data_IF_072005371647
#
_entry.id   IF_072005371647
#
_cell.length_a   1.000
_cell.length_b   1.000
_cell.length_c   1.000
_cell.angle_alpha   90.00
_cell.angle_beta   90.00
_cell.angle_gamma   90.00
#
_symmetry.space_group_name_H-M   'P 1'
#
loop_
_entity.id
_entity.type
_entity.pdbx_description
1 polymer ?
#
# COMPACT_ATOMS: atom_id res chain seq x y z
N UNK A 1 5.69 4.68 12.24
CA UNK A 1 4.95 5.42 11.48
C UNK A 1 4.01 4.45 11.09
N UNK A 2 2.81 4.25 11.75
CA UNK A 2 1.50 3.69 11.17
C UNK A 2 0.56 4.61 10.87
N UNK A 3 -0.11 4.38 9.22
CA UNK A 3 -0.66 5.01 8.93
C UNK A 3 -2.14 5.47 8.97
N UNK A 4 -2.47 6.25 9.55
CA UNK A 4 -3.88 5.54 10.01
C UNK A 4 -4.56 6.38 8.95
N UNK A 5 -5.65 5.18 8.92
CA UNK A 5 -6.53 4.88 7.60
C UNK A 5 -8.15 4.84 8.62
N UNK A 6 -8.58 5.97 7.83
CA UNK A 6 -9.83 6.05 8.06
C UNK A 6 -11.25 4.97 7.77
N UNK A 7 -10.66 3.72 7.92
CA UNK A 7 -11.98 2.63 7.83
C UNK A 7 -12.58 2.26 9.35
N UNK A 8 -13.76 2.74 9.09
CA UNK A 8 -14.68 2.26 9.99
C UNK A 8 -14.69 0.94 10.70
N UNK A 9 -14.25 0.59 11.80
CA UNK A 9 -14.45 -0.86 11.93
C UNK A 9 -15.24 -0.89 13.30
N UNK A 10 -16.50 -1.27 13.13
CA UNK A 10 -17.12 -1.57 13.99
C UNK A 10 -18.04 -2.44 14.06
N UNK A 11 -19.43 -3.38 14.79
CA UNK A 11 -20.22 -4.58 14.78
C UNK A 11 -19.85 -5.70 14.99
N UNK A 12 -18.72 -5.72 15.99
CA UNK A 12 -18.66 -6.73 16.90
C UNK A 12 -19.05 -7.54 17.94
N UNK A 13 -20.10 -6.56 18.67
CA UNK A 13 -20.98 -6.85 19.98
C UNK A 13 -22.22 -6.13 19.80
N UNK A 14 -23.22 -6.94 19.31
CA UNK A 14 -24.36 -6.02 19.22
C UNK A 14 -25.55 -7.33 18.69
N UNK A 15 -26.98 -7.49 19.26
CA UNK A 15 -27.42 -8.38 18.81
C UNK A 15 -28.08 -8.62 17.33
N UNK A 16 -27.88 -6.99 16.53
CA UNK A 16 -28.32 -7.10 15.39
C UNK A 16 -27.30 -6.27 14.47
N UNK A 17 -27.44 -7.04 13.37
CA UNK A 17 -26.33 -7.10 12.38
C UNK A 17 -26.71 -5.77 11.93
N UNK A 18 -25.97 -4.56 11.71
CA UNK A 18 -25.56 -3.21 10.68
C UNK A 18 -25.18 -3.64 9.41
N UNK A 19 -25.67 -4.14 8.80
CA UNK A 19 -24.70 -4.10 7.52
C UNK A 19 -24.89 -2.90 6.69
N UNK A 20 -23.75 -2.46 6.66
CA UNK A 20 -22.88 -1.98 6.05
C UNK A 20 -23.04 -2.18 4.51
N UNK A 21 -24.22 -2.70 4.16
CA UNK A 21 -24.54 -3.58 2.91
C UNK A 21 -24.40 -1.81 1.55
N UNK A 22 -24.00 -1.78 1.50
CA UNK A 22 -23.67 -0.70 0.05
C UNK A 22 -24.84 -1.38 -1.17
N UNK A 23 -26.35 -0.56 -1.48
CA UNK A 23 -26.98 -1.69 -2.46
C UNK A 23 -26.20 -1.81 -3.92
N UNK A 24 -26.22 -2.67 -4.47
CA UNK A 24 -26.04 -3.13 -5.66
C UNK A 24 -26.20 -1.39 -7.07
N UNK A 25 -27.31 -1.59 -6.66
CA UNK A 25 -27.84 0.16 -7.37
C UNK A 25 -27.20 1.26 -7.10
N UNK A 26 -26.91 1.01 -5.85
CA UNK A 26 -25.92 2.38 -5.25
C UNK A 26 -24.31 2.05 -6.42
N UNK A 27 -24.01 0.74 -6.31
CA UNK A 27 -22.95 0.09 -6.77
C UNK A 27 -22.55 0.76 -8.16
N UNK A 28 -23.96 0.19 -9.13
CA UNK A 28 -23.98 0.27 -10.05
C UNK A 28 -23.84 1.88 -10.75
N UNK A 29 -24.83 2.57 -9.79
CA UNK A 29 -24.74 4.32 -10.03
C UNK A 29 -23.16 4.89 -9.84
N UNK A 30 -22.56 4.63 -8.81
CA UNK A 30 -21.15 4.69 -8.77
C UNK A 30 -20.13 4.48 -9.93
N UNK A 31 -20.47 3.40 -10.23
CA UNK A 31 -19.76 2.79 -11.23
C UNK A 31 -20.17 3.37 -12.76
N UNK A 32 -21.25 3.66 -12.78
CA UNK A 32 -21.85 4.37 -14.36
C UNK A 32 -20.99 5.83 -13.87
N UNK A 33 -21.49 6.68 -12.85
CA UNK A 33 -21.04 8.36 -12.61
C UNK A 33 -19.18 8.01 -12.89
N UNK A 34 -18.57 6.84 -12.00
CA UNK A 34 -17.23 6.52 -12.68
C UNK A 34 -16.52 6.72 -14.32
N UNK A 35 -17.71 5.95 -15.04
CA UNK A 35 -17.30 5.69 -16.36
C UNK A 35 -17.49 7.02 -17.28
N UNK A 36 -18.57 7.79 -16.75
CA UNK A 36 -18.54 9.30 -17.49
C UNK A 36 -17.48 10.36 -17.16
N UNK A 37 -17.02 10.18 -15.76
CA UNK A 37 -15.99 11.04 -15.43
C UNK A 37 -14.77 10.86 -16.25
N UNK A 38 -14.25 9.44 -16.35
CA UNK A 38 -13.66 8.88 -17.24
C UNK A 38 -13.34 9.19 -18.50
N UNK A 39 -14.55 8.82 -19.47
CA UNK A 39 -15.08 9.35 -20.70
C UNK A 39 -14.76 10.84 -20.87
N UNK A 40 -15.71 11.60 -19.68
CA UNK A 40 -15.40 13.74 -19.82
C UNK A 40 -13.74 14.15 -19.77
N UNK A 41 -13.19 12.76 -18.77
CA UNK A 41 -11.40 12.89 -18.70
C UNK A 41 -10.64 12.49 -20.20
N UNK A 42 -10.96 11.29 -20.52
CA UNK A 42 -10.46 11.42 -22.01
C UNK A 42 -10.90 12.24 -22.96
N UNK A 43 -11.73 13.29 -23.07
CA UNK A 43 -12.32 14.34 -24.09
C UNK A 43 -11.60 15.06 -23.55
N UNK A 44 -11.32 15.73 -22.62
CA UNK A 44 -10.29 16.43 -22.26
C UNK A 44 -9.42 16.20 -22.52
N UNK A 45 -8.78 15.34 -22.18
CA UNK A 45 -7.14 14.93 -22.40
C UNK A 45 -7.06 15.09 -24.37
N UNK A 46 -7.49 14.60 -24.72
CA UNK A 46 -7.74 14.99 -26.58
C UNK A 46 -7.36 16.33 -26.45
N UNK A 47 -8.59 16.99 -26.02
CA UNK A 47 -8.77 18.07 -26.38
C UNK A 47 -7.61 19.00 -26.07
N UNK A 48 -6.68 18.56 -25.21
CA UNK A 48 -5.66 19.22 -24.37
C UNK A 48 -4.42 18.76 -25.60
N UNK A 49 -4.75 17.46 -26.11
CA UNK A 49 -3.29 17.22 -27.19
C UNK A 49 -3.11 18.22 -28.38
N UNK A 50 -5.06 18.00 -28.97
CA UNK A 50 -5.24 18.63 -29.87
C UNK A 50 -5.01 19.96 -29.80
N UNK A 51 -4.89 20.70 -28.66
CA UNK A 51 -4.80 22.29 -28.36
C UNK A 51 -3.34 22.28 -28.58
N UNK A 52 -2.25 21.49 -28.06
CA UNK A 52 -0.85 21.03 -28.20
C UNK A 52 -0.55 21.33 -29.39
N UNK A 53 -1.12 20.09 -30.16
CA UNK A 53 -0.49 20.27 -31.74
C UNK A 53 -0.84 21.32 -32.51
N UNK A 54 -1.70 22.01 -32.39
CA UNK A 54 -2.12 23.45 -33.02
C UNK A 54 -1.24 24.12 -32.45
N UNK A 55 -1.18 24.63 -31.64
CA UNK A 55 0.13 25.76 -30.95
C UNK A 55 1.71 25.27 -31.07
N UNK A 56 2.10 24.07 -31.29
CA UNK A 56 3.32 23.71 -31.77
C UNK A 56 2.87 23.87 -33.39
N UNK A 57 2.30 23.88 -33.90
CA UNK A 57 2.22 23.89 -35.50
C UNK A 57 1.70 25.79 -35.92
N UNK A 58 1.12 26.63 -34.98
CA UNK A 58 1.16 27.91 -35.07
C UNK A 58 2.88 28.46 -34.21
N UNK A 59 3.46 27.92 -34.10
CA UNK A 59 4.89 28.67 -32.60
C UNK A 59 5.93 27.87 -34.19
N UNK A 60 5.58 27.33 -34.98
CA UNK A 60 6.15 27.15 -36.13
C UNK A 60 6.45 27.67 -37.57
N UNK A 61 5.22 28.60 -37.82
CA UNK A 61 4.71 29.53 -38.84
C UNK A 61 5.12 30.63 -38.26
N UNK A 62 5.22 30.80 -36.95
CA UNK A 62 5.60 32.42 -36.43
C UNK A 62 7.17 32.56 -36.39
N UNK A 63 7.41 31.60 -36.11
CA UNK A 63 9.22 31.46 -36.67
C UNK A 63 9.21 31.38 -37.73
N UNK A 64 8.59 30.94 -38.97
CA UNK A 64 8.79 30.97 -40.24
C UNK A 64 8.46 32.75 -40.92
N UNK A 65 7.19 32.82 -40.29
CA UNK A 65 7.08 34.35 -41.06
C UNK A 65 7.81 35.17 -40.29
N UNK A 66 8.65 35.15 -38.84
CA UNK A 66 9.39 35.89 -38.22
C UNK A 66 11.00 36.60 -39.19
N UNK A 67 11.33 35.17 -39.76
CA UNK A 67 12.38 35.09 -40.53
C UNK A 67 12.25 35.46 -41.40
N UNK A 68 11.02 35.27 -42.11
CA UNK A 68 10.57 35.75 -43.67
C UNK A 68 10.36 37.60 -43.65
N UNK A 69 9.89 37.89 -42.75
CA UNK A 69 9.94 39.88 -42.11
C UNK A 69 11.36 40.25 -42.12
N UNK A 70 12.15 39.56 -41.37
CA UNK A 70 13.55 39.83 -41.14
C UNK A 70 14.15 39.96 -42.46
N UNK A 71 13.97 39.09 -43.62
CA UNK A 71 14.88 38.94 -44.78
C UNK A 71 14.52 39.69 -45.67
N UNK A 72 12.71 40.36 -45.54
CA UNK A 72 12.29 41.56 -46.27
C UNK A 72 12.65 42.76 -46.00
N UNK A 73 12.62 43.09 -44.57
CA UNK A 73 13.38 44.08 -43.90
C UNK A 73 14.58 44.68 -44.30
N UNK A 74 15.46 43.60 -44.89
CA UNK A 74 16.54 43.52 -45.65
C UNK A 74 17.26 43.88 -46.77
N UNK A 75 16.26 43.29 -47.67
CA UNK A 75 16.04 43.81 -49.04
C UNK A 75 15.44 45.10 -49.03
N UNK A 76 14.55 45.42 -47.93
CA UNK A 76 14.01 47.45 -48.32
C UNK A 76 15.19 48.02 -47.82
N UNK A 77 15.60 47.45 -46.79
CA UNK A 77 16.58 48.97 -46.46
C UNK A 77 18.06 48.50 -47.53
N UNK A 78 18.17 47.16 -48.23
CA UNK A 78 19.22 47.46 -49.40
C UNK A 78 18.77 48.43 -50.32
N UNK A 79 17.48 48.31 -50.61
CA UNK A 79 16.99 48.82 -52.29
C UNK A 79 16.66 50.12 -51.69
N UNK A 80 16.48 50.64 -50.57
CA UNK A 80 16.10 52.20 -50.30
C UNK A 80 17.80 53.07 -49.98
N UNK A 81 18.61 52.23 -49.62
CA UNK A 81 19.88 52.68 -49.95
C UNK A 81 20.60 53.01 -51.36
N UNK A 82 20.50 52.04 -52.10
CA UNK A 82 20.60 52.24 -53.96
C UNK A 82 19.65 53.43 -54.43
N UNK A 83 18.05 53.67 -53.89
CA UNK A 83 17.42 54.60 -54.61
C UNK A 83 18.34 55.71 -53.46
N UNK A 84 18.29 56.11 -52.43
CA UNK A 84 19.48 56.93 -52.02
C UNK A 84 20.31 57.49 -52.93
N UNK A 85 21.43 56.02 -53.24
CA UNK A 85 22.12 56.54 -54.21
C UNK A 85 22.14 57.38 -55.47
N UNK A 86 21.20 56.74 -56.29
CA UNK A 86 20.84 56.62 -57.75
C UNK A 86 20.32 57.63 -57.56
N UNK A 87 19.16 58.59 -56.80
CA UNK A 87 18.51 59.77 -56.36
C UNK A 87 19.78 61.13 -56.66
N UNK A 88 20.72 60.49 -55.90
CA UNK A 88 21.64 61.47 -55.80
C UNK A 88 22.82 61.57 -57.09
N UNK A 89 22.66 60.87 -57.65
CA UNK A 89 23.37 60.52 -58.93
C UNK A 89 22.90 61.48 -60.14
N UNK A 90 21.52 61.48 -59.89
CA UNK A 90 20.42 62.01 -60.78
C UNK A 90 20.04 63.10 -60.79
N UNK A 91 20.08 63.92 -59.42
CA UNK A 91 20.62 64.93 -59.37
C UNK A 91 21.62 65.94 -59.98
N UNK A 92 23.18 65.10 -59.73
CA UNK A 92 24.12 65.44 -60.20
C UNK A 92 24.31 65.58 -61.88
N UNK A 93 23.40 64.58 -62.36
CA UNK A 93 24.01 64.31 -63.95
C UNK A 93 22.63 65.35 -64.44
N UNK A 94 21.71 65.99 -64.04
CA UNK A 94 20.61 66.99 -64.43
C UNK A 94 21.28 68.19 -64.27
N UNK A 95 22.08 68.51 -63.20
CA UNK A 95 22.89 69.66 -63.29
C UNK A 95 23.56 70.05 -64.27
N UNK A 96 24.40 68.73 -64.30
CA UNK A 96 25.59 68.67 -65.40
C UNK A 96 24.99 68.98 -67.21
N UNK A 97 23.70 68.52 -66.72
CA UNK A 97 23.27 68.45 -68.66
C UNK A 97 22.84 70.10 -69.04
N UNK A 98 22.35 70.55 -67.98
CA UNK A 98 22.16 71.93 -68.48
C UNK A 98 23.26 73.05 -68.67
N UNK A 99 23.29 73.43 -70.30
CA UNK A 99 24.14 74.14 -70.54
C UNK A 99 24.16 75.63 -70.00
N UNK A 100 25.52 75.76 -69.61
CA UNK A 100 25.56 77.26 -68.97
C UNK A 100 25.65 78.16 -69.74
N UNK A 101 25.29 79.81 -69.19
CA UNK A 101 24.75 80.69 -69.88
C UNK A 101 25.58 81.13 -70.48
N UNK A 102 26.93 80.88 -70.36
CA UNK A 102 28.23 81.49 -71.10
C UNK A 102 28.22 80.97 -72.19
N UNK A 103 27.62 79.35 -72.42
CA UNK A 103 28.01 78.64 -73.85
C UNK A 103 27.34 79.28 -74.04
N UNK A 104 25.89 79.43 -74.45
CA UNK A 104 24.67 79.58 -75.05
C UNK A 104 24.92 81.57 -75.72
N UNK A 105 25.42 82.23 -74.65
CA UNK A 105 26.26 83.29 -75.39
C UNK A 105 27.02 83.33 -76.23
N UNK A 106 28.19 82.62 -76.50
CA UNK A 106 29.19 82.21 -77.49
C UNK A 106 28.44 81.34 -78.44
N UNK A 107 27.29 81.00 -78.51
CA UNK A 107 26.73 80.37 -79.77
C UNK A 107 26.03 81.42 -80.63
N UNK A 108 25.40 82.18 -79.94
CA UNK A 108 25.12 83.42 -80.22
C UNK A 108 25.74 84.43 -80.94
N UNK A 109 26.86 84.55 -80.67
CA UNK A 109 28.35 85.48 -80.82
C UNK A 109 28.80 84.87 -82.18
N UNK A 110 29.27 83.51 -82.17
CA UNK A 110 29.75 82.45 -83.21
C UNK A 110 28.44 82.54 -84.30
N UNK A 111 27.51 82.52 -83.87
CA UNK A 111 26.23 82.93 -84.87
C UNK A 111 26.57 83.97 -86.35
N UNK A 112 26.84 85.43 -85.62
CA UNK A 112 27.08 86.34 -85.61
C UNK A 112 28.28 86.93 -86.76
N UNK A 113 29.40 86.00 -86.65
CA UNK A 113 30.29 85.93 -87.05
C UNK A 113 30.79 85.12 -88.17
N UNK A 114 30.27 83.83 -88.19
CA UNK A 114 29.80 83.08 -89.36
C UNK A 114 29.25 84.15 -90.57
N UNK A 115 28.10 84.62 -90.27
CA UNK A 115 27.30 85.22 -90.95
C UNK A 115 28.07 86.48 -91.89
N UNK A 116 28.66 87.30 -91.18
CA UNK A 116 29.62 88.42 -91.43
C UNK A 116 31.18 87.23 -92.23
N UNK A 117 31.65 86.31 -92.01
CA UNK A 117 32.46 85.79 -92.60
C UNK A 117 32.48 85.16 -94.39
N UNK A 118 30.90 84.39 -93.91
CA UNK A 118 30.28 83.99 -95.15
C UNK A 118 30.34 85.08 -96.05
N UNK A 119 29.82 85.97 -95.79
CA UNK A 119 29.77 87.53 -96.98
C UNK A 119 31.35 87.83 -97.59
N UNK A 120 31.78 87.54 -96.76
CA UNK A 120 33.20 88.47 -97.31
C UNK A 120 33.98 87.21 -98.27
N UNK A 121 33.91 85.79 -97.94
CA UNK A 121 33.83 84.42 -98.34
C UNK A 121 33.36 84.50 -99.70
N UNK A 122 31.78 85.11 -99.71
CA UNK A 122 31.29 85.11 -101.50
C UNK A 122 32.01 86.23 -102.30
N UNK A 123 31.90 87.69 -101.89
CA UNK A 123 33.01 88.99 -102.38
C UNK A 123 34.22 87.94 -102.88
N UNK A 124 35.22 87.49 -101.91
CA UNK A 124 36.59 86.43 -102.67
C UNK A 124 36.36 86.00 -103.84
N UNK A 125 35.23 84.90 -103.90
CA UNK A 125 34.98 84.07 -104.67
C UNK A 125 34.82 84.54 -106.03
N UNK A 126 34.12 85.78 -105.78
CA UNK A 126 33.67 86.52 -107.31
C UNK A 126 35.27 87.31 -107.93
N UNK A 127 36.25 87.83 -106.61
CA UNK A 127 37.43 88.65 -107.64
C UNK A 127 37.99 87.52 -108.09
N UNK A 128 37.76 86.55 -107.19
CA UNK A 128 39.27 84.68 -107.94
C UNK A 128 39.05 84.50 -109.13
N UNK A 129 37.46 84.11 -109.48
CA UNK A 129 37.16 84.21 -110.91
C UNK A 129 37.87 84.99 -112.13
N UNK A 130 38.25 86.40 -112.00
CA UNK A 130 38.64 87.21 -112.79
C UNK A 130 39.91 86.76 -112.90
N UNK A 131 40.76 86.30 -112.18
CA UNK A 131 42.40 86.05 -111.92
C UNK A 131 42.30 84.70 -112.47
N UNK A 132 41.75 83.83 -112.31
CA UNK A 132 41.77 82.42 -112.80
C UNK A 132 41.91 82.67 -114.60
N UNK A 133 40.86 83.00 -115.22
CA UNK A 133 40.74 83.43 -116.20
C UNK A 133 42.22 83.96 -117.26
N UNK A 134 43.03 85.28 -116.19
CA UNK A 134 43.81 85.48 -116.63
C UNK A 134 45.22 85.00 -116.62
N UNK A 135 45.05 84.02 -115.78
CA UNK A 135 46.42 83.12 -115.85
C UNK A 135 46.10 81.78 -116.12
N UNK A 136 44.86 81.41 -116.77
CA UNK A 136 44.96 80.49 -117.94
C UNK A 136 45.51 80.61 -119.32
N UNK A 137 45.16 82.43 -119.51
CA UNK A 137 45.45 82.67 -120.81
C UNK A 137 46.86 82.97 -121.01
N UNK A 138 47.12 83.18 -119.98
CA UNK A 138 49.23 83.01 -119.80
C UNK A 138 49.99 81.98 -120.00
N UNK A 139 49.13 80.94 -119.03
CA UNK A 139 49.79 79.14 -119.34
C UNK A 139 49.64 78.88 -120.75
N UNK A 140 48.79 78.81 -121.55
CA UNK A 140 48.30 78.50 -122.42
C UNK A 140 49.22 79.18 -123.86
N UNK A 141 49.73 80.50 -123.78
CA UNK A 141 50.67 80.99 -124.52
C UNK A 141 51.82 80.68 -124.17
N UNK A 142 52.43 80.29 -122.78
CA UNK A 142 53.72 79.71 -122.55
C UNK A 142 54.04 78.28 -122.73
N UNK A 143 52.62 77.09 -122.95
CA UNK A 143 53.13 75.98 -123.45
C UNK A 143 53.04 75.92 -125.23
N UNK A 144 52.67 76.97 -125.93
CA UNK A 144 52.68 77.16 -127.10
C UNK A 144 54.42 77.07 -127.55
N UNK A 145 55.30 78.08 -126.87
CA UNK A 145 56.16 78.91 -127.24
C UNK A 145 57.30 77.91 -126.99
N UNK A 146 57.36 76.43 -126.11
CA UNK A 146 58.49 75.85 -125.76
C UNK A 146 58.58 74.38 -126.84
N UNK A 147 57.64 74.10 -128.03
CA UNK A 147 57.75 73.32 -128.76
C UNK A 147 57.49 71.76 -128.25
N UNK A 148 57.73 70.67 -129.69
CA UNK A 148 57.70 69.44 -129.23
C UNK A 148 58.78 69.22 -128.23
N UNK A 149 59.84 69.16 -128.14
CA UNK A 149 61.35 68.77 -127.08
C UNK A 149 60.65 69.24 -126.01
N UNK A 150 60.31 70.46 -125.64
CA UNK A 150 59.92 70.79 -124.16
C UNK A 150 58.90 69.49 -124.21
N UNK A 151 57.41 69.48 -124.58
CA UNK A 151 56.68 68.54 -124.30
C UNK A 151 57.59 67.28 -124.22
N UNK A 152 58.26 66.94 -124.97
CA UNK A 152 58.86 65.47 -124.10
C UNK A 152 59.62 65.79 -123.29
N UNK A 153 60.37 66.54 -123.28
CA UNK A 153 61.01 66.39 -121.81
C UNK A 153 60.37 66.62 -120.35
N UNK A 154 58.66 67.85 -120.61
CA UNK A 154 57.92 67.22 -119.79
C UNK A 154 56.80 66.25 -119.18
N UNK A 155 56.73 65.38 -120.16
CA UNK A 155 56.05 64.18 -120.20
C UNK A 155 56.62 63.21 -119.75
N UNK A 156 58.30 63.32 -120.02
CA UNK A 156 59.49 62.68 -119.18
C UNK A 156 59.74 62.81 -117.67
N UNK A 157 59.24 63.79 -117.43
CA UNK A 157 59.34 64.41 -116.33
C UNK A 157 58.34 64.02 -115.23
N UNK A 158 56.85 64.26 -116.01
CA UNK A 158 55.97 63.86 -115.32
C UNK A 158 55.34 62.63 -114.77
N UNK A 159 56.29 61.74 -115.91
CA UNK A 159 56.18 60.00 -115.36
C UNK A 159 57.13 59.77 -114.67
N UNK A 160 58.20 60.49 -114.62
CA UNK A 160 59.23 60.14 -113.19
C UNK A 160 58.65 60.93 -111.36
N UNK A 161 57.59 61.92 -111.86
CA UNK A 161 57.29 62.53 -110.90
C UNK A 161 55.88 61.36 -110.49
N UNK A 162 55.14 61.33 -111.53
CA UNK A 162 54.21 60.31 -111.01
C UNK A 162 54.55 58.55 -110.40
N UNK A 163 55.95 58.52 -110.65
CA UNK A 163 55.98 57.27 -109.90
C UNK A 163 56.94 57.43 -108.54
N UNK A 164 57.18 58.30 -108.42
CA UNK A 164 58.04 59.66 -107.23
C UNK A 164 56.71 59.79 -106.48
N UNK A 165 55.43 60.08 -107.13
CA UNK A 165 54.55 60.15 -105.86
C UNK A 165 53.82 58.49 -105.81
N UNK A 166 53.43 58.08 -106.14
CA UNK A 166 53.18 56.51 -106.55
C UNK A 166 54.44 55.75 -105.15
N UNK A 167 55.49 55.69 -105.00
CA UNK A 167 56.26 54.96 -104.41
C UNK A 167 56.16 55.96 -103.04
N UNK A 168 56.40 57.07 -102.79
CA UNK A 168 56.02 58.43 -101.62
C UNK A 168 54.81 57.72 -100.72
N UNK A 169 53.77 57.22 -101.79
CA UNK A 169 52.62 56.47 -100.78
C UNK A 169 52.62 55.26 -100.65
N UNK A 170 53.30 54.43 -101.13
CA UNK A 170 53.34 53.02 -101.15
C UNK A 170 54.49 53.21 -99.44
N UNK A 171 55.48 54.02 -99.70
CA UNK A 171 56.24 53.91 -98.51
C UNK A 171 55.44 54.44 -96.90
N UNK A 172 54.64 55.62 -97.39
CA UNK A 172 53.92 56.08 -96.30
C UNK A 172 52.83 54.90 -95.95
N UNK A 173 52.11 54.14 -96.89
CA UNK A 173 51.34 53.24 -96.30
C UNK A 173 52.17 52.19 -95.60
N UNK A 174 53.38 51.95 -95.51
CA UNK A 174 54.74 50.44 -95.05
C UNK A 174 54.74 51.64 -93.82
N UNK A 175 55.12 52.70 -93.92
CA UNK A 175 55.38 53.17 -92.47
C UNK A 175 54.65 53.05 -91.56
N UNK A 176 52.57 53.57 -91.69
CA UNK A 176 51.77 53.24 -91.27
C UNK A 176 51.40 52.11 -90.73
N UNK A 177 51.87 50.99 -91.63
CA UNK A 177 51.83 49.40 -91.22
C UNK A 177 53.05 48.89 -90.55
N UNK A 178 54.00 49.95 -90.30
CA UNK A 178 54.79 49.20 -89.18
C UNK A 178 54.32 50.02 -87.52
N UNK A 179 54.47 51.17 -87.86
CA UNK A 179 53.85 51.66 -86.56
C UNK A 179 52.71 51.02 -85.95
N UNK A 180 51.45 50.75 -86.86
CA UNK A 180 50.56 49.93 -86.31
C UNK A 180 50.81 48.34 -85.80
N UNK A 181 51.93 47.99 -86.77
CA UNK A 181 52.77 46.42 -86.14
C UNK A 181 53.33 46.40 -84.82
N UNK A 182 53.90 47.94 -84.31
CA UNK A 182 54.36 48.25 -83.87
C UNK A 182 54.00 48.05 -82.22
N UNK A 183 52.33 48.77 -82.40
CA UNK A 183 51.45 49.51 -81.36
C UNK A 183 50.76 47.68 -81.17
N UNK A 184 50.52 47.21 -82.34
CA UNK A 184 49.61 45.61 -81.64
C UNK A 184 50.64 44.79 -80.97
N UNK A 185 52.11 44.69 -81.39
CA UNK A 185 53.02 44.06 -80.79
C UNK A 185 53.36 44.60 -79.23
N UNK A 186 53.78 45.69 -78.38
CA UNK A 186 53.20 46.15 -77.81
C UNK A 186 51.91 45.76 -76.51
N UNK A 187 50.78 45.58 -77.92
CA UNK A 187 49.47 45.36 -76.89
C UNK A 187 49.09 43.96 -76.65
N UNK A 188 50.09 43.10 -77.58
CA UNK A 188 50.16 41.49 -77.59
C UNK A 188 51.39 41.37 -75.87
N UNK A 189 52.44 41.99 -76.19
CA UNK A 189 53.29 41.84 -75.18
C UNK A 189 52.56 42.19 -74.14
N UNK A 190 52.07 42.93 -73.70
CA UNK A 190 51.05 43.21 -72.29
C UNK A 190 50.35 42.14 -72.21
N UNK A 191 49.94 41.90 -73.15
CA UNK A 191 48.50 40.85 -73.03
C UNK A 191 49.32 39.38 -72.29
N UNK A 192 50.62 39.19 -73.13
CA UNK A 192 51.20 38.30 -72.47
C UNK A 192 51.59 38.03 -71.28
N UNK A 193 52.22 39.36 -70.33
CA UNK A 193 52.56 39.53 -69.45
C UNK A 193 51.34 39.44 -68.08
N UNK A 194 50.24 40.31 -68.53
CA UNK A 194 49.31 39.51 -67.90
C UNK A 194 49.00 38.38 -67.87
N UNK A 195 48.88 37.71 -68.80
CA UNK A 195 48.15 36.36 -68.88
C UNK A 195 49.05 35.13 -67.84
N UNK A 196 50.77 36.01 -67.54
CA UNK A 196 51.57 34.96 -66.84
C UNK A 196 51.84 35.35 -65.97
N UNK A 197 50.91 36.26 -65.52
CA UNK A 197 50.78 36.90 -63.77
C UNK A 197 49.36 35.98 -63.32
N UNK A 198 48.55 35.93 -64.27
CA UNK A 198 47.53 34.85 -63.97
C UNK A 198 47.29 33.88 -63.99
N UNK A 199 48.48 33.15 -64.73
CA UNK A 199 49.21 31.61 -64.78
C UNK A 199 49.33 31.42 -63.49
N UNK A 200 50.44 32.17 -63.13
CA UNK A 200 51.10 32.45 -61.27
C UNK A 200 50.34 31.99 -60.70
N UNK A 201 49.18 32.87 -60.64
CA UNK A 201 48.19 33.05 -59.59
C UNK A 201 47.45 31.88 -59.70
N UNK A 202 47.23 31.24 -60.28
CA UNK A 202 46.46 30.37 -60.75
C UNK A 202 47.16 28.68 -59.76
N UNK A 203 48.20 28.90 -60.32
CA UNK A 203 49.03 27.54 -59.74
C UNK A 203 49.10 27.58 -57.87
N UNK A 204 49.61 29.04 -57.57
CA UNK A 204 49.47 29.04 -56.02
C UNK A 204 48.57 28.61 -55.46
N UNK A 205 47.36 29.23 -56.00
CA UNK A 205 45.79 28.56 -55.87
C UNK A 205 45.60 27.21 -55.97
N UNK A 206 46.35 27.12 -56.91
CA UNK A 206 46.25 25.62 -57.02
C UNK A 206 46.87 24.25 -55.61
N UNK A 207 48.04 25.07 -55.61
CA UNK A 207 49.18 24.58 -54.45
C UNK A 207 48.66 24.54 -53.22
N UNK A 208 48.07 25.93 -52.73
CA UNK A 208 47.39 25.84 -51.76
C UNK A 208 45.96 24.80 -51.41
N UNK A 209 44.90 24.95 -52.26
CA UNK A 209 43.84 24.09 -52.29
C UNK A 209 44.80 22.55 -51.95
N UNK A 210 45.63 22.50 -52.72
CA UNK A 210 46.00 20.29 -52.34
C UNK A 210 46.88 20.62 -51.62
N UNK A 211 47.54 21.33 -50.39
CA UNK A 211 47.51 21.58 -49.19
C UNK A 211 46.26 21.21 -48.06
N UNK A 212 45.35 22.24 -48.13
CA UNK A 212 44.28 21.98 -47.83
C UNK A 212 43.50 20.83 -48.16
N UNK A 213 43.80 19.78 -48.90
CA UNK A 213 43.25 18.84 -49.45
C UNK A 213 43.94 17.65 -48.93
N UNK A 214 45.35 17.43 -48.46
CA UNK A 214 45.82 16.55 -48.02
C UNK A 214 45.94 16.82 -46.58
N UNK A 215 45.32 17.63 -45.68
CA UNK A 215 44.88 18.03 -44.06
C UNK A 215 43.61 17.55 -43.98
N UNK A 216 42.55 17.72 -45.41
CA UNK A 216 41.45 16.94 -45.05
C UNK A 216 41.33 15.46 -44.87
N UNK A 217 42.25 15.06 -45.57
CA UNK A 217 42.50 13.65 -46.32
C UNK A 217 43.16 13.02 -44.82
N UNK A 218 44.24 13.75 -44.32
CA UNK A 218 44.70 13.54 -42.95
C UNK A 218 43.56 13.27 -41.88
N UNK A 219 43.17 14.21 -41.72
CA UNK A 219 41.71 14.21 -40.33
C UNK A 219 40.66 13.31 -40.85
N UNK A 220 40.31 12.95 -42.00
CA UNK A 220 39.53 12.09 -42.65
C UNK A 220 39.91 10.76 -41.93
N UNK A 221 41.18 10.30 -42.21
CA UNK A 221 41.79 9.18 -41.57
C UNK A 221 41.80 8.73 -39.92
N UNK A 222 41.53 9.76 -39.52
CA UNK A 222 42.10 9.73 -37.66
C UNK A 222 40.91 9.97 -37.34
N UNK A 223 39.44 10.45 -38.19
CA UNK A 223 38.59 10.13 -37.47
C UNK A 223 37.67 8.53 -38.01
N UNK A 224 38.67 7.98 -38.97
CA UNK A 224 38.12 6.72 -39.23
C UNK A 224 39.12 6.10 -38.24
N UNK A 225 40.06 5.80 -38.06
CA UNK A 225 40.58 5.14 -37.14
C UNK A 225 39.91 5.26 -35.55
N UNK A 226 39.52 6.78 -35.24
CA UNK A 226 38.31 6.64 -34.00
C UNK A 226 36.93 6.22 -34.11
N UNK A 227 36.34 5.95 -35.53
CA UNK A 227 35.80 5.29 -34.91
C UNK A 227 35.29 3.58 -35.25
N UNK A 228 36.80 3.17 -35.81
CA UNK A 228 37.08 1.80 -35.38
C UNK A 228 37.18 1.44 -34.13
N UNK A 229 38.32 2.29 -33.40
CA UNK A 229 38.48 1.91 -31.98
C UNK A 229 36.84 2.02 -31.46
N UNK A 230 35.94 3.25 -31.49
CA UNK A 230 35.09 2.91 -30.65
C UNK A 230 34.07 1.92 -30.93
N UNK A 231 33.72 1.06 -32.28
CA UNK A 231 33.43 0.49 -33.12
C UNK A 231 33.46 -0.74 -31.73
N UNK A 232 34.83 -1.20 -31.82
CA UNK A 232 35.25 -2.29 -31.17
C UNK A 232 35.03 -2.20 -29.43
N UNK A 233 34.77 -0.83 -29.21
CA UNK A 233 34.33 -1.28 -27.57
C UNK A 233 32.89 -0.68 -27.65
N UNK A 234 32.08 -0.84 -28.71
CA UNK A 234 30.66 -1.12 -28.35
C UNK A 234 30.10 -2.86 -28.74
N UNK A 235 31.43 -3.03 -29.61
CA UNK A 235 31.22 -4.69 -29.81
C UNK A 235 31.11 -5.40 -28.47
N UNK A 236 32.17 -5.08 -27.74
CA UNK A 236 33.00 -5.39 -26.39
C UNK A 236 31.72 -4.78 -25.27
N UNK A 237 31.33 -4.08 -25.30
CA UNK A 237 30.10 -3.91 -24.30
C UNK A 237 28.65 -4.30 -24.53
N UNK A 238 28.74 -4.62 -25.76
CA UNK A 238 28.05 -5.88 -26.16
C UNK A 238 27.68 -6.90 -25.45
N UNK A 239 29.17 -7.90 -25.71
CA UNK A 239 29.07 -9.00 -25.44
C UNK A 239 28.79 -8.82 -23.93
N UNK A 240 29.47 -7.96 -23.08
CA UNK A 240 29.31 -7.55 -21.32
C UNK A 240 28.16 -7.66 -21.10
N UNK A 241 27.04 -6.99 -21.51
CA UNK A 241 25.83 -6.75 -21.76
C UNK A 241 25.05 -8.32 -21.90
N UNK A 242 25.35 -8.70 -22.50
CA UNK A 242 24.61 -10.51 -23.01
C UNK A 242 24.82 -11.15 -21.99
N UNK A 243 25.95 -11.34 -21.12
CA UNK A 243 26.81 -11.95 -20.31
C UNK A 243 25.78 -11.52 -19.03
N UNK A 244 26.11 -10.37 -18.69
CA UNK A 244 25.00 -9.81 -17.52
C UNK A 244 23.52 -9.92 -17.72
N UNK A 245 23.01 -10.10 -18.97
CA UNK A 245 21.53 -10.94 -19.00
C UNK A 245 21.31 -11.95 -18.57
N UNK A 246 22.42 -13.12 -19.02
CA UNK A 246 22.30 -14.61 -19.06
C UNK A 246 22.44 -14.63 -17.52
N UNK A 247 23.34 -14.02 -16.60
CA UNK A 247 23.30 -14.16 -15.09
C UNK A 247 22.17 -13.58 -14.43
N UNK A 248 21.51 -12.31 -14.76
CA UNK A 248 19.80 -12.01 -14.34
C UNK A 248 19.54 -13.42 -14.41
N UNK A 249 18.71 -13.89 -15.83
CA UNK A 249 18.04 -14.72 -15.83
C UNK A 249 18.29 -15.97 -15.40
N UNK A 250 20.04 -16.38 -14.48
CA UNK A 250 19.76 -17.36 -13.71
C UNK A 250 19.42 -16.91 -12.25
N UNK A 251 19.47 -15.96 -11.67
CA UNK A 251 19.50 -15.28 -10.87
C UNK A 251 18.27 -15.19 -10.57
N UNK A 252 17.35 -14.57 -11.68
CA UNK A 252 15.97 -14.68 -11.84
C UNK A 252 15.41 -15.99 -11.14
N UNK A 253 15.61 -17.01 -11.80
CA UNK A 253 15.60 -18.55 -11.83
C UNK A 253 15.61 -18.75 -10.28
N UNK A 254 16.06 -18.36 -10.55
CA UNK A 254 16.73 -19.02 -8.42
C UNK A 254 15.80 -18.64 -7.76
N UNK A 255 15.28 -17.28 -7.33
CA UNK A 255 14.24 -16.39 -6.82
C UNK A 255 13.12 -16.96 -6.49
N UNK A 256 12.92 -17.05 -8.42
CA UNK A 256 11.58 -18.38 -8.75
C UNK A 256 11.08 -18.85 -8.21
N UNK A 257 12.36 -19.89 -8.02
CA UNK A 257 12.54 -20.90 -6.96
C UNK A 257 12.39 -21.49 -5.34
N UNK A 258 12.76 -19.90 -5.50
CA UNK A 258 13.42 -20.27 -3.55
C UNK A 258 11.61 -19.39 -2.95
N UNK A 259 11.36 -18.48 -4.10
CA UNK A 259 9.72 -17.85 -3.31
C UNK A 259 8.54 -19.13 -3.91
N UNK A 260 8.83 -20.16 -4.67
CA UNK A 260 7.82 -21.14 -4.17
C UNK A 260 8.70 -22.00 -3.34
N UNK A 261 9.73 -22.25 -2.77
CA UNK A 261 9.90 -22.77 -1.86
C UNK A 261 9.49 -22.40 -0.35
N UNK A 262 9.39 -21.13 -0.50
CA UNK A 262 8.77 -20.53 0.85
C UNK A 262 7.23 -20.46 0.52
N UNK A 263 6.86 -20.39 -0.05
CA UNK A 263 5.58 -20.64 -0.53
C UNK A 263 4.50 -22.16 0.53
N UNK A 264 5.78 -23.21 -0.36
CA UNK A 264 5.37 -24.70 -0.07
C UNK A 264 5.77 -24.75 1.92
N UNK A 265 6.59 -24.10 2.41
CA UNK A 265 7.24 -23.78 3.66
C UNK A 265 5.88 -23.32 4.73
N UNK A 266 5.64 -22.63 4.15
CA UNK A 266 4.55 -21.52 5.25
C UNK A 266 3.30 -21.90 4.70
N UNK A 267 2.75 -23.09 3.84
CA UNK A 267 1.53 -23.83 3.81
C UNK A 267 1.58 -24.78 4.79
N UNK A 268 3.02 -25.48 4.64
CA UNK A 268 3.00 -26.58 5.87
C UNK A 268 3.05 -26.02 7.36
N UNK A 269 3.77 -24.96 7.52
CA UNK A 269 3.58 -24.44 8.88
C UNK A 269 2.31 -23.86 9.09
N UNK A 270 1.89 -23.33 8.41
CA UNK A 270 -0.21 -23.34 8.41
C UNK A 270 -0.51 -24.82 8.90
N UNK A 271 -0.36 -26.05 8.66
CA UNK A 271 -0.78 -27.24 8.82
C UNK A 271 -0.57 -27.46 10.12
N UNK A 272 1.06 -27.20 10.06
CA UNK A 272 1.86 -27.54 12.04
C UNK A 272 1.19 -26.98 12.63
N UNK A 273 0.77 -25.74 12.62
CA UNK A 273 0.06 -24.63 13.22
C UNK A 273 -1.59 -25.57 13.97
N UNK A 274 -1.85 -25.70 12.90
CA UNK A 274 -3.51 -26.08 12.62
C UNK A 274 -3.52 -27.62 13.51
N UNK A 275 -2.38 -28.23 13.36
CA UNK A 275 -2.19 -29.65 14.15
C UNK A 275 -2.34 -29.40 15.59
N UNK A 276 -1.19 -28.72 16.02
CA UNK A 276 -0.73 -27.46 17.08
C UNK A 276 -2.04 -27.52 18.00
N UNK A 277 -2.23 -26.54 17.31
CA UNK A 277 -4.07 -25.86 17.83
C UNK A 277 -4.70 -27.57 18.55
N UNK A 278 -4.86 -28.44 17.67
CA UNK A 278 -5.83 -29.43 17.96
C UNK A 278 -5.39 -30.49 18.80
N UNK A 279 -4.28 -30.31 19.25
CA UNK A 279 -3.56 -31.52 20.36
C UNK A 279 -3.25 -30.61 21.63
N UNK A 280 -3.39 -29.02 21.56
CA UNK A 280 -3.44 -28.48 22.70
C UNK A 280 -4.95 -27.99 23.23
N UNK A 281 -5.79 -28.62 22.09
CA UNK A 281 -7.47 -28.06 22.81
C UNK A 281 -7.79 -29.65 23.36
N UNK A 282 -6.98 -30.67 22.31
CA UNK A 282 -6.96 -32.28 22.93
C UNK A 282 -6.36 -32.38 24.69
N UNK A 283 -5.26 -31.84 24.62
CA UNK A 283 -4.70 -31.54 25.43
C UNK A 283 -5.01 -30.81 27.49
N UNK A 284 -5.32 -29.67 26.60
CA UNK A 284 -6.74 -29.01 27.71
C UNK A 284 -8.17 -29.78 28.05
N UNK A 285 -8.57 -30.33 26.98
CA UNK A 285 -10.07 -31.45 27.25
C UNK A 285 -9.53 -33.19 28.28
N UNK A 286 -8.05 -33.21 27.97
CA UNK A 286 -7.98 -34.17 28.99
C UNK A 286 -7.49 -33.90 29.93
N UNK A 287 -7.03 -32.87 30.33
CA UNK A 287 -6.67 -32.18 31.56
C UNK A 287 -7.53 -31.93 32.76
N UNK A 288 -9.19 -31.16 31.98
CA UNK A 288 -10.30 -31.17 32.62
C UNK A 288 -10.57 -32.55 32.94
N UNK A 289 -10.77 -33.19 32.46
CA UNK A 289 -11.36 -34.45 32.60
C UNK A 289 -10.51 -35.22 33.77
N UNK A 290 -9.28 -35.08 34.11
CA UNK A 290 -8.62 -35.65 34.69
C UNK A 290 -8.69 -35.08 36.01
N UNK A 291 -8.90 -33.67 36.25
CA UNK A 291 -9.82 -32.74 37.16
C UNK A 291 -10.96 -33.51 37.79
N UNK A 292 -11.99 -33.46 36.96
CA UNK A 292 -13.33 -34.14 37.53
C UNK A 292 -12.83 -35.02 37.84
N UNK A 293 -11.70 -36.09 37.52
CA UNK A 293 -11.87 -37.65 37.87
C UNK A 293 -11.47 -37.61 39.53
N UNK A 294 -10.46 -36.09 39.34
CA UNK A 294 -9.63 -36.30 40.85
C UNK A 294 -10.69 -35.89 41.81
N UNK A 295 -11.56 -35.20 41.68
CA UNK A 295 -12.65 -34.56 42.18
C UNK A 295 -13.29 -35.73 42.16
N UNK A 296 -14.32 -36.34 41.25
CA UNK A 296 -15.17 -37.58 41.96
C UNK A 296 -14.49 -38.49 43.02
N UNK A 297 -13.30 -38.53 42.60
CA UNK A 297 -12.25 -39.76 43.62
C UNK A 297 -12.10 -39.18 44.98
N UNK A 298 -12.02 -37.91 45.27
CA UNK A 298 -12.06 -37.26 46.65
C UNK A 298 -13.40 -37.41 47.25
N UNK A 299 -14.13 -36.91 46.40
CA UNK A 299 -15.98 -37.14 47.03
C UNK A 299 -15.98 -38.52 47.43
N UNK A 300 -15.93 -39.89 46.55
CA UNK A 300 -16.03 -40.82 46.86
C UNK A 300 -15.26 -41.20 48.17
N UNK A 301 -13.84 -40.72 48.26
CA UNK A 301 -13.07 -40.81 49.47
C UNK A 301 -13.76 -40.12 50.86
N UNK A 302 -14.64 -39.11 50.77
CA UNK A 302 -14.87 -38.70 51.99
C UNK A 302 -16.62 -39.15 52.20
N UNK A 303 -17.34 -40.18 51.12
CA UNK A 303 -18.14 -40.47 51.53
C UNK A 303 -17.95 -41.71 52.33
N UNK A 304 -17.13 -42.92 51.53
CA UNK A 304 -16.17 -43.60 52.53
C UNK A 304 -15.78 -43.43 54.06
N UNK A 305 -14.91 -42.38 53.81
CA UNK A 305 -14.78 -41.94 55.12
C UNK A 305 -15.95 -41.71 55.90
N UNK A 306 -17.16 -41.31 55.84
CA UNK A 306 -18.21 -40.69 55.98
C UNK A 306 -18.87 -42.20 56.73
N UNK A 307 -19.04 -43.34 55.61
CA UNK A 307 -20.01 -44.52 55.88
C UNK A 307 -19.08 -45.11 56.68
N UNK A 308 -17.84 -44.73 57.46
CA UNK A 308 -17.59 -45.95 57.99
C UNK A 308 -16.99 -47.41 57.98
N UNK A 309 -16.27 -47.78 56.65
CA UNK A 309 -16.32 -48.34 55.87
C UNK A 309 -14.41 -48.62 56.41
N UNK A 310 -14.92 -50.49 56.96
CA UNK A 310 -13.62 -50.81 57.41
C UNK A 310 -12.20 -50.59 56.65
N UNK A 311 -11.07 -49.80 56.93
CA UNK A 311 -10.11 -49.67 55.85
C UNK A 311 -8.99 -50.76 55.61
N UNK A 312 -9.26 -51.63 56.37
CA UNK A 312 -8.15 -53.13 56.32
C UNK A 312 -8.98 -53.98 55.28
N UNK A 313 -10.55 -54.29 54.88
CA UNK A 313 -11.14 -54.66 53.92
C UNK A 313 -11.12 -54.08 52.50
N UNK A 314 -11.22 -52.37 52.69
CA UNK A 314 -11.27 -51.63 51.45
C UNK A 314 -9.59 -51.60 50.78
N UNK A 315 -8.62 -52.05 51.56
CA UNK A 315 -7.26 -52.07 51.23
C UNK A 315 -6.56 -53.35 50.88
N UNK A 316 -7.50 -54.41 51.46
CA UNK A 316 -7.35 -55.73 50.61
C UNK A 316 -7.84 -55.81 49.09
N UNK A 317 -9.48 -55.41 49.07
CA UNK A 317 -9.73 -55.29 47.62
C UNK A 317 -9.12 -54.65 46.55
N UNK A 318 -8.80 -53.31 47.15
CA UNK A 318 -7.56 -52.73 46.25
C UNK A 318 -6.67 -52.91 45.48
N UNK A 319 -5.80 -54.09 47.03
CA UNK A 319 -4.21 -54.81 47.01
C UNK A 319 -4.45 -55.95 45.48
N UNK A 320 -5.75 -56.55 45.41
CA UNK A 320 -5.61 -58.03 44.47
C UNK A 320 -5.04 -57.59 43.38
N UNK A 321 -3.99 -58.27 43.06
CA UNK A 321 -2.99 -58.36 42.23
C UNK A 321 -3.80 -57.99 40.43
N UNK A 322 -5.49 -58.32 40.24
CA UNK A 322 -5.67 -58.90 39.48
C UNK A 322 -6.09 -57.36 38.63
N UNK A 323 -6.52 -56.51 39.54
CA UNK A 323 -6.60 -54.95 39.11
C UNK A 323 -5.25 -53.89 38.93
N UNK A 324 -4.07 -54.54 38.88
CA UNK A 324 -3.23 -53.38 39.15
C UNK A 324 -2.09 -54.02 37.54
N UNK A 325 -2.48 -55.45 36.61
CA UNK A 325 -2.14 -55.29 35.80
C UNK A 325 -2.27 -54.37 34.32
N UNK A 326 -1.42 -54.03 34.05
CA UNK A 326 -1.69 -52.91 32.46
C UNK A 326 -2.36 -53.65 31.47
N UNK A 327 -3.93 -53.07 31.68
CA UNK A 327 -4.96 -53.70 31.09
C UNK A 327 -5.27 -52.92 29.86
N UNK A 328 -5.32 -53.13 28.47
CA UNK A 328 -5.72 -52.67 27.45
C UNK A 328 -6.87 -52.10 27.44
N UNK A 329 -6.86 -50.79 26.90
CA UNK A 329 -8.40 -49.98 27.64
C UNK A 329 -9.36 -50.50 26.95
N UNK A 330 -9.45 -51.31 25.83
CA UNK A 330 -11.31 -51.87 25.39
C UNK A 330 -11.66 -53.14 26.23
N UNK A 331 -10.52 -53.98 27.08
CA UNK A 331 -10.77 -54.64 27.81
C UNK A 331 -10.93 -54.01 29.25
N UNK A 332 -10.50 -52.87 29.63
CA UNK A 332 -11.20 -52.15 30.87
C UNK A 332 -12.20 -51.57 31.07
N UNK A 333 -13.09 -51.04 29.71
CA UNK A 333 -14.39 -50.80 28.99
C UNK A 333 -15.33 -51.88 29.12
N UNK A 334 -15.12 -53.14 28.51
CA UNK A 334 -15.72 -54.18 28.47
C UNK A 334 -15.89 -54.28 29.82
N UNK A 335 -14.94 -54.73 31.00
CA UNK A 335 -15.00 -54.97 32.09
C UNK A 335 -16.34 -54.04 32.84
N UNK A 336 -15.68 -52.82 33.11
CA UNK A 336 -16.57 -51.70 33.25
C UNK A 336 -18.15 -51.81 32.80
N UNK A 337 -18.49 -51.76 31.72
CA UNK A 337 -19.50 -52.29 31.46
C UNK A 337 -20.64 -53.70 31.68
N UNK A 338 -19.47 -54.75 31.94
CA UNK A 338 -20.03 -55.74 32.83
C UNK A 338 -20.62 -56.15 34.21
N UNK A 339 -19.30 -54.96 34.77
CA UNK A 339 -19.59 -54.59 36.20
C UNK A 339 -20.69 -53.62 36.60
N UNK A 340 -20.65 -52.80 35.54
CA UNK A 340 -22.50 -51.64 35.65
C UNK A 340 -23.38 -52.56 35.53
N UNK A 341 -22.89 -53.65 34.44
CA UNK A 341 -24.67 -54.40 34.01
C UNK A 341 -24.67 -55.27 35.51
N UNK A 342 -23.74 -55.73 35.94
CA UNK A 342 -23.80 -56.26 37.62
C UNK A 342 -24.55 -55.71 38.60
N UNK A 343 -23.89 -54.68 38.43
CA UNK A 343 -24.61 -53.54 40.04
C UNK A 343 -25.99 -53.31 39.43
N UNK A 344 -26.03 -52.37 38.09
CA UNK A 344 -27.53 -53.13 37.56
C UNK A 344 -28.45 -53.67 38.27
N UNK A 345 -28.37 -54.97 37.77
CA UNK A 345 -28.98 -56.57 38.26
C UNK A 345 -29.23 -56.33 39.88
N UNK A 346 -27.79 -56.58 40.03
CA UNK A 346 -28.21 -56.36 41.85
C UNK A 346 -29.00 -55.05 42.62
N UNK A 347 -29.05 -54.09 42.28
CA UNK A 347 -30.10 -53.21 42.32
C UNK A 347 -29.95 -52.80 43.90
N UNK A 348 -28.82 -52.31 44.46
CA UNK A 348 -28.71 -52.11 45.91
C UNK A 348 -29.63 -51.05 46.36
N UNK A 349 -30.16 -51.42 47.14
CA UNK A 349 -31.24 -50.45 47.89
C UNK A 349 -30.09 -49.42 48.75
N UNK A 350 -29.76 -48.59 48.44
CA UNK A 350 -28.60 -47.72 49.05
C UNK A 350 -29.05 -46.76 50.21
N UNK A 351 -30.57 -46.50 50.21
CA UNK A 351 -31.45 -46.02 51.26
C UNK A 351 -31.92 -46.86 52.71
N UNK A 352 -31.56 -47.99 52.52
CA UNK A 352 -31.77 -49.04 53.43
C UNK A 352 -30.44 -48.61 54.52
N UNK A 353 -29.07 -48.05 54.67
CA UNK A 353 -28.18 -48.16 55.22
C UNK A 353 -28.68 -46.64 56.16
N UNK A 354 -29.54 -45.79 55.33
CA UNK A 354 -30.01 -44.13 56.01
C UNK A 354 -31.15 -44.64 57.15
N UNK A 355 -32.02 -45.53 56.65
CA UNK A 355 -33.46 -46.42 57.17
C UNK A 355 -32.90 -47.16 58.57
N UNK A 356 -31.77 -48.04 58.35
CA UNK A 356 -31.09 -48.45 59.53
C UNK A 356 -30.84 -47.32 60.77
N UNK A 357 -29.92 -46.31 59.97
CA UNK A 357 -29.27 -45.82 60.88
C UNK A 357 -30.28 -44.42 61.83
N UNK A 358 -31.56 -44.12 61.22
CA UNK A 358 -32.74 -43.45 61.21
C UNK A 358 -33.35 -44.42 62.73
N UNK A 359 -33.31 -45.61 61.81
CA UNK A 359 -34.12 -46.39 62.80
C UNK A 359 -33.13 -47.02 64.22
N UNK A 360 -32.42 -47.15 64.39
CA UNK A 360 -31.71 -47.42 65.59
C UNK A 360 -31.36 -46.02 66.65
N UNK A 361 -31.63 -44.68 65.32
CA UNK A 361 -31.54 -43.38 66.74
C UNK A 361 -32.75 -43.63 67.14
N UNK A 362 -34.07 -43.49 66.31
CA UNK A 362 -35.39 -43.98 66.88
C UNK A 362 -35.28 -44.83 68.13
N UNK A 363 -34.62 -45.82 68.11
CA UNK A 363 -34.77 -47.01 68.90
C UNK A 363 -34.62 -46.83 70.01
N UNK A 364 -33.04 -46.40 70.29
CA UNK A 364 -32.56 -45.67 71.58
C UNK A 364 -33.02 -44.80 72.18
N UNK A 365 -33.34 -43.66 71.43
CA UNK A 365 -34.78 -42.68 71.81
C UNK A 365 -35.91 -43.19 72.38
N UNK A 366 -36.45 -44.70 72.27
CA UNK A 366 -37.27 -45.33 72.69
C UNK A 366 -37.18 -45.89 74.41
N UNK A 367 -35.83 -46.31 73.99
CA UNK A 367 -35.47 -47.10 75.00
C UNK A 367 -35.09 -46.34 76.10
N UNK A 368 -34.50 -45.10 76.25
CA UNK A 368 -34.16 -44.39 76.79
C UNK A 368 -35.85 -43.75 77.47
N UNK A 369 -36.78 -43.36 76.97
CA UNK A 369 -38.27 -43.50 77.26
C UNK A 369 -38.37 -44.29 78.58
N UNK A 370 -38.53 -45.51 77.64
CA UNK A 370 -38.71 -46.52 78.34
C UNK A 370 -38.53 -46.93 79.73
N UNK A 371 -36.95 -46.70 79.71
CA UNK A 371 -35.95 -47.00 81.04
C UNK A 371 -36.54 -45.81 82.09
N UNK A 372 -36.86 -44.58 81.20
CA UNK A 372 -37.18 -43.45 82.24
C UNK A 372 -38.92 -43.33 82.81
N UNK A 373 -39.71 -44.12 82.57
CA UNK A 373 -41.20 -44.63 82.75
C UNK A 373 -40.95 -45.98 83.32
N UNK A 374 -40.30 -46.30 83.28
CA UNK A 374 -40.08 -47.65 84.32
C UNK A 374 -39.37 -47.54 85.59
N UNK A 375 -38.62 -46.35 85.66
CA UNK A 375 -38.01 -46.16 87.36
C UNK A 375 -38.99 -45.08 87.80
N UNK A 376 -39.64 -44.34 86.97
CA UNK A 376 -40.63 -43.44 87.79
C UNK A 376 -42.20 -44.44 88.53
N UNK A 377 -41.98 -45.42 87.68
CA UNK A 377 -42.69 -46.53 88.20
C UNK A 377 -42.68 -47.56 89.65
N UNK A 378 -41.48 -47.38 89.40
CA UNK A 378 -40.42 -48.62 90.77
C UNK A 378 -40.90 -47.13 91.57
N UNK A 379 -40.25 -45.94 91.35
CA UNK A 379 -40.18 -45.30 92.97
C UNK A 379 -41.83 -45.06 93.34
N UNK A 380 -42.84 -44.39 92.10
CA UNK A 380 -44.24 -44.49 92.79
C UNK A 380 -44.26 -45.97 93.79
N UNK A 381 -44.28 -47.20 93.15
CA UNK A 381 -44.17 -47.98 94.12
C UNK A 381 -43.32 -47.98 95.28
N UNK A 382 -42.77 -48.27 95.17
CA UNK A 382 -41.89 -47.89 96.80
C UNK A 382 -42.36 -46.75 97.53
N UNK A 383 -43.33 -45.65 97.07
CA UNK A 383 -43.62 -44.98 97.98
C UNK A 383 -44.69 -45.37 98.44
N UNK A 384 -45.95 -45.85 97.55
CA UNK A 384 -46.69 -46.57 98.31
C UNK A 384 -46.27 -47.70 99.17
N UNK A 385 -45.15 -48.42 98.93
CA UNK A 385 -44.86 -49.46 100.04
C UNK A 385 -44.59 -48.46 101.14
N UNK A 386 -43.97 -47.88 101.27
CA UNK A 386 -43.77 -47.36 102.74
C UNK A 386 -44.53 -46.40 103.29
N UNK A 387 -46.00 -45.93 102.46
CA UNK A 387 -47.20 -45.17 103.34
C UNK A 387 -47.85 -46.81 103.55
N UNK A 388 -48.01 -47.72 103.04
CA UNK A 388 -48.51 -48.97 103.39
C UNK A 388 -48.08 -49.40 104.69
N UNK A 389 -47.11 -49.59 104.94
CA UNK A 389 -45.84 -50.06 105.97
C UNK A 389 -46.44 -48.77 107.03
N UNK A 390 -46.08 -47.67 106.70
CA UNK A 390 -46.58 -46.31 108.01
C UNK A 390 -47.50 -46.53 108.44
N UNK A 391 -48.74 -46.73 108.00
CA UNK A 391 -50.13 -47.25 107.81
C UNK A 391 -50.18 -48.12 108.97
N UNK A 392 -49.66 -49.30 108.69
CA UNK A 392 -50.03 -50.46 109.14
C UNK A 392 -49.21 -50.33 110.62
N UNK A 393 -48.06 -49.69 110.72
CA UNK A 393 -47.32 -49.49 111.88
C UNK A 393 -48.29 -48.54 112.84
N UNK A 394 -48.35 -47.74 112.33
CA UNK A 394 -49.25 -46.27 112.98
C UNK A 394 -50.45 -47.28 113.59
N UNK A 395 -51.20 -48.06 112.95
CA UNK A 395 -51.99 -49.10 113.33
C UNK A 395 -52.21 -49.52 114.26
N UNK A 396 -50.54 -50.63 113.95
CA UNK A 396 -50.69 -51.13 115.02
C UNK A 396 -50.00 -50.78 116.64
N UNK A 397 -49.53 -50.00 116.33
CA UNK A 397 -49.01 -49.14 117.67
C UNK A 397 -50.51 -48.11 118.69
N UNK A 398 -51.55 -48.13 117.53
CA UNK A 398 -52.37 -47.71 118.26
C UNK A 398 -53.26 -48.27 118.83
N UNK A 399 -53.45 -49.43 117.85
CA UNK A 399 -54.65 -50.80 118.14
C UNK A 399 -54.00 -51.37 119.89
N UNK A 400 -53.02 -51.66 119.82
CA UNK A 400 -52.10 -52.34 121.01
C UNK A 400 -52.16 -50.93 121.83
N UNK A 401 -52.23 -50.11 122.18
CA UNK A 401 -52.29 -49.14 123.27
C UNK A 401 -54.09 -48.84 123.44
N UNK A 402 -54.85 -49.12 122.52
CA UNK A 402 -56.28 -49.13 122.98
C UNK A 402 -56.52 -50.72 123.62
N UNK A 403 -56.26 -51.59 123.22
CA UNK A 403 -56.10 -52.67 123.86
C UNK A 403 -55.72 -52.70 125.09
N UNK A 404 -54.45 -52.63 125.28
CA UNK A 404 -54.22 -52.43 126.62
C UNK A 404 -55.09 -51.48 127.81
N UNK A 405 -55.57 -50.65 127.38
CA UNK A 405 -56.05 -49.47 128.28
C UNK A 405 -57.58 -50.03 128.23
N UNK A 406 -58.08 -50.89 127.20
CA UNK A 406 -59.57 -51.42 127.39
C UNK A 406 -59.09 -52.38 128.44
N UNK A 407 -58.37 -53.50 128.50
CA UNK A 407 -58.24 -54.65 129.17
C UNK A 407 -58.30 -53.86 131.28
N UNK A 408 -57.00 -53.17 131.01
CA UNK A 408 -57.00 -51.95 132.34
C UNK A 408 -58.43 -51.28 132.66
N UNK A 409 -59.10 -50.93 131.58
CA UNK A 409 -60.54 -50.22 132.37
C UNK A 409 -61.48 -51.27 132.47
N UNK A 410 -61.83 -52.23 131.99
CA UNK A 410 -62.15 -53.54 131.96
C UNK A 410 -62.53 -54.11 133.35
N UNK A 411 -60.97 -54.46 133.51
CA UNK A 411 -60.50 -55.19 134.77
C UNK A 411 -61.05 -53.65 135.75
N UNK A 412 -60.62 -52.95 136.15
CA UNK A 412 -61.15 -52.06 136.80
C UNK A 412 -62.73 -51.64 137.35
N UNK A 413 -63.53 -51.65 136.54
CA UNK A 413 -64.65 -52.04 136.64
C UNK A 413 -65.51 -52.78 137.01
N UNK A 414 -65.14 -54.16 136.40
CA UNK A 414 -65.93 -55.29 136.88
C UNK A 414 -64.77 -56.18 138.04
N UNK A 415 -64.07 -55.38 139.03
CA UNK A 415 -63.20 -56.20 139.95
C UNK A 415 -63.19 -57.56 139.82
N UNK A 416 -62.62 -57.91 138.19
CA UNK A 416 -62.29 -59.49 138.22
C UNK A 416 -62.74 -59.91 137.31
N UNK A 417 -63.31 -59.54 136.57
CA UNK A 417 -63.55 -59.74 134.61
C UNK A 417 -62.47 -59.57 134.01
N UNK A 418 -62.33 -59.89 132.49
CA UNK A 418 -61.43 -59.28 131.46
C UNK A 418 -61.94 -59.00 130.20
N UNK A 419 -61.45 -58.61 129.03
CA UNK A 419 -61.57 -57.71 128.12
C UNK A 419 -60.45 -57.64 127.31
N UNK A 420 -60.39 -57.98 125.69
CA UNK A 420 -59.57 -58.50 124.69
C UNK A 420 -60.35 -57.74 123.35
N UNK A 421 -59.29 -57.27 122.67
CA UNK A 421 -59.36 -56.53 121.36
C UNK A 421 -58.56 -57.44 120.49
N UNK A 422 -59.11 -58.43 119.58
CA UNK A 422 -57.93 -59.93 118.58
C UNK A 422 -58.50 -59.36 117.05
N UNK A 423 -57.52 -59.21 116.30
CA UNK A 423 -57.10 -58.70 114.67
C UNK A 423 -57.53 -59.97 114.49
N UNK A 424 -58.86 -60.01 112.95
CA UNK A 424 -59.22 -61.12 112.39
C UNK A 424 -58.09 -61.60 111.88
N UNK A 425 -56.91 -61.19 111.22
CA UNK A 425 -56.26 -61.16 109.96
C UNK A 425 -54.94 -60.23 110.89
N UNK A 426 -53.95 -60.89 111.16
CA UNK A 426 -52.77 -60.35 111.93
C UNK A 426 -51.64 -59.51 110.42
N UNK A 427 -51.99 -60.47 109.42
CA UNK A 427 -50.93 -59.71 108.40
C UNK A 427 -51.34 -58.49 107.95
N UNK A 428 -52.81 -58.31 107.75
CA UNK A 428 -53.48 -56.99 107.06
C UNK A 428 -54.59 -56.74 108.23
N UNK A 429 -54.55 -55.79 108.94
CA UNK A 429 -55.66 -55.75 110.26
C UNK A 429 -56.58 -55.00 108.86
N UNK A 430 -56.54 -54.12 107.97
CA UNK A 430 -57.55 -53.34 107.06
C UNK A 430 -58.64 -54.77 106.07
N UNK A 431 -57.89 -55.95 106.21
CA UNK A 431 -58.83 -56.68 105.51
C UNK A 431 -60.48 -57.01 105.92
N UNK A 432 -60.13 -57.93 107.77
CA UNK A 432 -61.22 -58.46 108.05
C UNK A 432 -61.77 -58.19 109.27
N UNK A 433 -61.17 -56.98 109.73
CA UNK A 433 -61.32 -56.02 110.89
C UNK A 433 -61.12 -57.10 112.56
N UNK A 434 -61.73 -56.06 113.23
CA UNK A 434 -61.27 -56.92 115.38
C UNK A 434 -62.49 -57.43 115.61
N UNK A 435 -62.17 -58.25 115.92
CA UNK A 435 -63.37 -59.02 117.07
C UNK A 435 -62.98 -58.18 118.71
N UNK A 436 -64.07 -58.45 119.17
CA UNK A 436 -64.31 -58.05 120.64
C UNK A 436 -64.43 -59.22 121.65
N UNK A 437 -63.81 -59.15 122.65
CA UNK A 437 -63.50 -60.70 123.19
C UNK A 437 -64.14 -60.00 125.09
N UNK A 438 -64.95 -60.80 125.28
CA UNK A 438 -64.81 -60.02 126.89
C UNK A 438 -65.05 -61.25 127.90
N UNK A 439 -64.34 -61.35 129.04
CA UNK A 439 -64.72 -62.37 130.18
C UNK A 439 -65.21 -61.96 131.25
N UNK A 440 -66.70 -61.89 131.64
CA UNK A 440 -67.22 -61.66 133.21
C UNK A 440 -66.44 -62.08 134.13
N UNK A 441 -66.90 -61.34 135.07
CA UNK A 441 -66.49 -62.27 136.52
C UNK A 441 -66.81 -63.73 136.68
N UNK A 442 -66.04 -64.56 136.78
CA UNK A 442 -66.79 -65.90 136.80
C UNK A 442 -67.49 -66.65 135.81
N UNK A 443 -67.13 -66.23 134.33
CA UNK A 443 -67.82 -66.26 133.56
C UNK A 443 -66.60 -67.35 132.43
N UNK A 444 -67.08 -67.75 131.29
CA UNK A 444 -65.48 -68.13 129.96
C UNK A 444 -66.42 -66.41 129.15
N UNK A 445 -64.70 -66.18 128.41
CA UNK A 445 -64.43 -65.76 127.14
C UNK A 445 -66.21 -65.35 126.01
N UNK A 446 -66.71 -64.84 126.03
CA UNK A 446 -67.62 -64.63 124.78
C UNK A 446 -67.38 -63.18 123.95
N UNK A 447 -67.53 -63.48 122.57
CA UNK A 447 -67.81 -62.42 121.76
C UNK A 447 -68.70 -61.36 122.31
N UNK A 448 -68.78 -59.75 122.42
CA UNK A 448 -69.67 -59.02 123.17
C UNK A 448 -71.18 -58.92 122.19
N UNK A 449 -71.21 -59.49 121.07
CA UNK A 449 -72.39 -59.34 120.35
C UNK A 449 -73.41 -60.77 121.01
N UNK A 450 -72.62 -61.49 121.85
CA UNK A 450 -73.58 -62.54 122.50
C UNK A 450 -73.72 -62.48 124.23
N UNK A 451 -73.66 -61.06 124.40
CA UNK A 451 -73.45 -60.70 126.00
C UNK A 451 -75.08 -60.54 126.29
N UNK A 452 -75.73 -60.10 127.34
CA UNK A 452 -77.09 -59.70 128.08
C UNK A 452 -77.20 -58.16 127.60
N UNK A 453 -77.85 -57.73 127.77
CA UNK A 453 -78.38 -56.10 127.54
C UNK A 453 -77.46 -55.38 128.54
N UNK A 454 -77.48 -55.51 130.08
CA UNK A 454 -76.67 -54.91 130.73
C UNK A 454 -75.01 -55.15 130.84
N UNK A 455 -74.46 -56.17 129.90
CA UNK A 455 -73.21 -56.61 130.26
C UNK A 455 -72.72 -55.96 128.84
N UNK A 456 -73.50 -55.21 127.56
CA UNK A 456 -73.36 -54.68 126.27
C UNK A 456 -73.22 -53.32 126.79
#
# INVERSE_FOLDING_TARGET
>A
MSGGGSKPRGGKMGTSIRAASVSRETVVAAEKELANMVDSLNNIRQRIADAARRYQASEKVVAELEMEIAKSQKEVDSLNSEYKYLEKQLDSLEAASRPKKDEIDRLEELKKIISTEEKEIDRLIQGSKKLKEKASDLQNKIENAGGEKLKTQKSKVEKIQSDIDKNSTEINRHKVQIETGEKMVKKLTKGIEESKKEKERIIEGKDKMHGMFKEIEQKAFIVQDNYKKMQKVIDEHGEVLEKSKLEYEKVKKNVDQLRASEVDADFKLQDMKKMYKELEMKGKGYKKKLNDLEISLQKHMEQIQKDLVDTEKLQATLADETLTEACDLKRALEMVTLLETQLKEMNPNLDSISEYRNKVSVYNERVDDLNTVTQHRDDIKKQYDELRKKRLDEFMAGFNAISLKLKEMYQMITLGGDAELELVDSLDPFSEGVVFSVRPPKKSWKNIANLSGGEK
#
